data_IF_315826872908
#
_entry.id   IF_315826872908
#
_cell.length_a   1.000
_cell.length_b   1.000
_cell.length_c   1.000
_cell.angle_alpha   90.00
_cell.angle_beta   90.00
_cell.angle_gamma   90.00
#
_symmetry.space_group_name_H-M   'P 1'
#
loop_
_entity.id
_entity.type
_entity.pdbx_description
1 polymer ?
#
# COMPACT_ATOMS: atom_id res chain seq x y z
N UNK A 1 -10.92 29.92 -7.25
CA UNK A 1 -11.06 31.01 -8.48
C UNK A 1 -11.53 29.38 -9.44
N UNK A 2 -13.03 29.97 -9.95
CA UNK A 2 -13.86 28.80 -10.75
C UNK A 2 -13.07 29.20 -12.04
N UNK A 3 -13.32 28.17 -13.00
CA UNK A 3 -12.28 28.79 -14.18
C UNK A 3 -13.36 29.26 -15.27
N UNK A 4 -13.89 29.97 -15.05
CA UNK A 4 -15.08 30.41 -16.11
C UNK A 4 -14.67 31.46 -17.38
N UNK A 5 -13.50 31.74 -16.72
CA UNK A 5 -13.36 33.39 -16.95
C UNK A 5 -11.97 33.31 -17.77
N UNK A 6 -11.12 32.02 -18.27
CA UNK A 6 -10.08 32.02 -18.95
C UNK A 6 -10.95 31.16 -20.57
N UNK A 7 -10.57 31.64 -21.48
CA UNK A 7 -10.93 31.56 -22.61
C UNK A 7 -10.31 30.22 -22.89
N UNK A 8 -11.11 28.96 -23.68
CA UNK A 8 -10.52 27.72 -23.85
C UNK A 8 -9.21 27.14 -24.38
N UNK A 9 -8.62 28.30 -24.96
CA UNK A 9 -7.14 28.14 -25.28
C UNK A 9 -6.23 27.76 -24.19
N UNK A 10 -5.76 27.07 -23.65
CA UNK A 10 -4.28 26.71 -22.89
C UNK A 10 -4.42 26.97 -21.49
N UNK A 11 -5.58 25.75 -21.14
CA UNK A 11 -5.82 25.47 -19.57
C UNK A 11 -4.73 24.35 -19.06
N UNK A 12 -3.60 24.57 -18.37
CA UNK A 12 -3.13 23.62 -17.72
C UNK A 12 -4.06 23.57 -16.45
N UNK A 13 -3.98 22.26 -15.55
CA UNK A 13 -5.36 21.45 -14.42
C UNK A 13 -4.09 20.68 -14.20
N UNK A 14 -3.83 20.78 -12.60
CA UNK A 14 -3.32 20.10 -11.66
C UNK A 14 -4.27 19.16 -10.68
N UNK A 15 -4.15 18.09 -10.40
CA UNK A 15 -4.98 17.04 -9.75
C UNK A 15 -4.09 16.23 -9.01
N UNK A 16 -4.47 15.74 -7.89
CA UNK A 16 -3.71 14.20 -7.20
C UNK A 16 -3.67 13.07 -7.89
N UNK A 17 -2.66 12.41 -7.96
CA UNK A 17 -2.65 10.96 -8.18
C UNK A 17 -3.92 10.50 -7.92
N UNK A 18 -4.86 10.55 -6.77
CA UNK A 18 -6.33 9.68 -6.09
C UNK A 18 -6.93 10.25 -7.21
N UNK A 19 -6.88 11.13 -7.89
CA UNK A 19 -7.94 11.77 -8.98
C UNK A 19 -7.96 10.94 -10.62
N UNK A 20 -6.88 9.95 -10.70
CA UNK A 20 -6.68 9.39 -11.46
C UNK A 20 -7.09 8.12 -11.69
N UNK A 21 -7.95 7.71 -10.66
CA UNK A 21 -9.06 6.35 -10.22
C UNK A 21 -10.39 6.70 -9.64
N UNK A 22 -10.56 8.21 -9.80
CA UNK A 22 -11.71 8.74 -9.22
C UNK A 22 -12.79 7.93 -10.54
N UNK A 23 -14.02 7.24 -10.36
CA UNK A 23 -15.37 7.21 -11.31
C UNK A 23 -15.83 8.12 -11.57
N UNK A 24 -15.48 9.23 -11.44
CA UNK A 24 -16.38 10.40 -12.00
C UNK A 24 -15.11 11.90 -11.68
N UNK A 25 -14.10 11.77 -12.55
CA UNK A 25 -13.09 12.75 -12.56
C UNK A 25 -13.22 13.83 -13.85
N UNK A 26 -13.00 14.70 -13.67
CA UNK A 26 -13.13 15.43 -15.26
C UNK A 26 -12.91 15.70 -16.13
N UNK A 27 -11.55 14.21 -16.70
CA UNK A 27 -11.05 14.50 -17.51
C UNK A 27 -12.60 13.54 -18.43
N UNK A 28 -13.45 12.97 -17.44
CA UNK A 28 -14.49 11.60 -18.15
C UNK A 28 -15.46 13.20 -18.41
N UNK A 29 -15.41 14.30 -18.28
CA UNK A 29 -16.88 15.49 -18.54
C UNK A 29 -16.28 15.90 -19.23
N UNK A 30 -15.25 16.50 -19.64
CA UNK A 30 -14.60 17.49 -20.44
C UNK A 30 -13.75 17.10 -21.72
N UNK A 31 -14.13 17.61 -22.55
CA UNK A 31 -13.03 17.67 -24.15
C UNK A 31 -11.63 16.52 -23.88
N UNK A 32 -11.36 16.06 -24.94
CA UNK A 32 -10.59 15.09 -24.66
C UNK A 32 -9.20 15.72 -23.98
N UNK A 33 -8.47 16.14 -22.96
CA UNK A 33 -6.81 16.51 -22.84
C UNK A 33 -6.08 16.72 -24.08
N UNK A 34 -5.44 17.49 -24.48
CA UNK A 34 -4.48 17.45 -25.56
C UNK A 34 -2.84 16.34 -25.30
N UNK A 35 -2.97 16.31 -23.51
CA UNK A 35 -2.06 15.79 -22.84
C UNK A 35 -1.81 15.71 -21.53
N UNK A 36 -1.87 14.47 -20.81
CA UNK A 36 -2.21 14.10 -19.59
C UNK A 36 -0.59 13.93 -19.22
N UNK A 37 0.29 14.32 -17.97
CA UNK A 37 1.50 14.43 -17.62
C UNK A 37 1.09 13.49 -16.49
N UNK A 38 1.47 12.68 -16.17
CA UNK A 38 1.39 12.16 -14.46
C UNK A 38 3.29 12.16 -13.98
N UNK A 39 2.96 12.50 -12.69
CA UNK A 39 4.69 13.11 -12.39
C UNK A 39 4.58 12.14 -11.32
N UNK A 40 5.60 11.39 -10.85
CA UNK A 40 6.03 10.88 -9.77
C UNK A 40 5.18 9.09 -9.58
N UNK A 41 5.39 8.29 -9.10
CA UNK A 41 4.88 6.92 -8.73
C UNK A 41 3.19 7.17 -8.12
N UNK A 42 2.04 6.65 -8.86
CA UNK A 42 0.84 6.44 -8.72
C UNK A 42 0.75 5.47 -7.77
N UNK A 43 1.04 4.17 -8.04
CA UNK A 43 1.37 2.55 -7.37
C UNK A 43 -0.02 3.04 -6.16
N UNK A 44 0.63 3.83 -5.31
CA UNK A 44 -0.10 3.81 -3.76
C UNK A 44 -1.26 4.25 -4.09
N UNK A 45 -2.22 5.25 -5.05
CA UNK A 45 -2.68 6.00 -5.36
C UNK A 45 -3.98 4.45 -5.98
N UNK A 46 -3.38 4.04 -6.79
CA UNK A 46 -3.94 2.45 -7.42
C UNK A 46 -4.30 1.59 -6.87
N UNK A 47 -3.70 1.37 -5.45
CA UNK A 47 -3.61 0.06 -4.75
C UNK A 47 -4.09 0.46 -3.53
N UNK A 48 -4.72 1.83 -3.44
CA UNK A 48 -5.28 2.40 -2.42
C UNK A 48 -7.03 2.13 -2.01
N UNK A 49 -7.36 1.71 -0.72
CA UNK A 49 -8.13 0.90 -0.30
C UNK A 49 -8.90 0.29 -0.85
N UNK A 50 -8.20 -1.25 -0.92
CA UNK A 50 -8.47 -2.76 -1.14
C UNK A 50 -10.40 -2.27 -0.50
N UNK A 51 -11.54 -3.02 -1.02
CA UNK A 51 -12.25 -3.43 -0.60
C UNK A 51 -12.26 -5.00 0.47
N UNK A 52 -12.84 -5.18 1.84
CA UNK A 52 -12.69 -6.25 2.34
C UNK A 52 -14.25 -6.69 3.00
N UNK A 53 -14.23 -7.55 3.73
CA UNK A 53 -15.31 -8.13 3.96
C UNK A 53 -14.49 -9.00 5.54
N UNK A 54 -15.62 -8.22 6.38
CA UNK A 54 -15.06 -9.20 8.02
C UNK A 54 -15.61 -10.84 7.95
N UNK A 55 -14.43 -11.53 8.27
CA UNK A 55 -14.77 -12.81 7.68
C UNK A 55 -16.05 -13.69 8.50
N UNK A 56 -16.69 -13.16 9.98
CA UNK A 56 -18.34 -13.26 10.13
C UNK A 56 -19.30 -12.73 9.20
N UNK A 57 -18.90 -12.02 8.43
CA UNK A 57 -19.85 -11.66 7.27
C UNK A 57 -19.87 -12.27 6.15
N UNK A 58 -18.62 -13.39 5.84
CA UNK A 58 -18.31 -13.83 4.69
C UNK A 58 -18.94 -15.22 5.27
N UNK A 59 -18.67 -15.86 6.30
CA UNK A 59 -19.05 -16.98 6.58
C UNK A 59 -20.65 -17.37 7.13
N UNK A 60 -20.93 -15.80 7.36
CA UNK A 60 -22.71 -15.89 7.74
C UNK A 60 -23.58 -15.86 5.68
N UNK A 61 -23.06 -15.33 5.43
CA UNK A 61 -23.70 -15.12 3.77
C UNK A 61 -23.41 -15.76 2.55
N UNK A 62 -22.24 -16.69 2.96
CA UNK A 62 -21.53 -17.13 1.22
C UNK A 62 -22.58 -18.54 2.23
N UNK A 63 -23.39 -18.89 1.48
CA UNK A 63 -24.18 -20.14 2.00
C UNK A 63 -25.36 -20.34 0.91
N UNK A 64 -25.49 -21.69 0.36
CA UNK A 64 -26.70 -21.96 -0.64
C UNK A 64 -27.40 -22.98 0.13
N UNK A 65 -28.44 -23.36 -0.39
CA UNK A 65 -29.37 -24.53 0.12
C UNK A 65 -28.70 -26.10 -0.38
N UNK A 66 -28.10 -26.38 0.22
CA UNK A 66 -27.33 -28.23 0.22
C UNK A 66 -25.90 -27.80 0.97
N UNK A 67 -24.95 -26.30 0.77
CA UNK A 67 -24.26 -25.91 1.17
C UNK A 67 -23.63 -25.03 1.91
N UNK A 68 -24.23 -25.22 3.80
CA UNK A 68 -23.88 -23.72 4.48
C UNK A 68 -22.52 -23.50 4.69
N UNK A 69 -21.63 -24.66 4.49
CA UNK A 69 -19.91 -24.11 4.79
C UNK A 69 -19.43 -23.45 4.10
N UNK A 70 -19.72 -23.58 2.82
CA UNK A 70 -19.22 -22.60 1.94
C UNK A 70 -18.29 -21.15 2.15
N UNK A 71 -18.72 -20.47 3.00
CA UNK A 71 -18.08 -19.35 3.51
C UNK A 71 -16.88 -19.65 4.62
N UNK A 72 -17.10 -20.88 5.16
CA UNK A 72 -16.75 -21.18 6.46
C UNK A 72 -14.72 -21.82 5.72
N UNK A 73 -15.49 -22.62 4.05
CA UNK A 73 -14.27 -23.60 3.72
C UNK A 73 -13.32 -22.47 2.58
N UNK A 74 -14.01 -21.20 2.13
CA UNK A 74 -13.41 -20.09 1.65
C UNK A 74 -12.40 -19.02 2.53
N UNK A 75 -12.73 -18.95 3.89
CA UNK A 75 -12.21 -18.63 5.09
C UNK A 75 -11.09 -19.69 5.13
N UNK A 76 -11.12 -20.97 5.44
CA UNK A 76 -9.64 -21.77 5.96
C UNK A 76 -8.97 -21.66 4.56
N UNK A 77 -9.77 -22.08 3.86
CA UNK A 77 -8.79 -22.18 2.27
C UNK A 77 -7.92 -20.67 2.54
N UNK A 78 -8.50 -19.80 2.68
CA UNK A 78 -7.54 -18.39 2.46
C UNK A 78 -6.85 -18.10 3.56
N UNK A 79 -6.89 -18.64 5.07
CA UNK A 79 -6.31 -18.47 6.38
C UNK A 79 -5.37 -19.28 6.55
N UNK A 80 -5.37 -20.29 6.62
CA UNK A 80 -4.46 -21.84 6.56
C UNK A 80 -4.14 -22.62 5.37
N UNK A 81 -4.37 -22.46 4.56
CA UNK A 81 -4.61 -23.10 3.20
C UNK A 81 -3.69 -22.13 2.03
N UNK A 82 -3.61 -20.63 2.67
CA UNK A 82 -2.95 -19.58 2.14
C UNK A 82 -2.91 -18.93 0.65
N UNK A 83 -4.27 -19.66 0.47
CA UNK A 83 -5.52 -19.46 -0.76
C UNK A 83 -5.30 -20.38 -1.72
N UNK A 84 -4.77 -21.48 -1.90
CA UNK A 84 -4.49 -22.77 -2.20
C UNK A 84 -6.18 -23.55 -2.70
N UNK A 85 -6.04 -23.43 -4.37
CA UNK A 85 -7.62 -23.68 -4.90
C UNK A 85 -7.97 -25.02 -4.72
N UNK A 86 -6.26 -26.21 -4.92
CA UNK A 86 -6.93 -27.51 -4.42
C UNK A 86 -7.60 -27.83 -3.14
N UNK A 87 -7.27 -27.19 -2.05
CA UNK A 87 -8.16 -27.36 -1.05
C UNK A 87 -9.62 -27.31 -1.26
N UNK A 88 -10.13 -26.48 -2.06
CA UNK A 88 -11.57 -26.21 -1.88
C UNK A 88 -12.03 -27.59 -3.61
N UNK A 89 -11.16 -27.69 -4.58
CA UNK A 89 -11.33 -28.48 -6.02
C UNK A 89 -11.50 -30.11 -5.24
N UNK A 90 -10.77 -30.13 -3.82
CA UNK A 90 -10.75 -31.75 -3.30
C UNK A 90 -12.04 -31.99 -2.68
N UNK A 91 -13.01 -30.81 -2.32
CA UNK A 91 -13.97 -30.76 -1.42
C UNK A 91 -15.09 -30.48 -2.45
N UNK A 92 -15.00 -30.73 -3.74
CA UNK A 92 -15.74 -30.72 -4.68
C UNK A 92 -16.50 -29.32 -4.76
N UNK A 93 -15.57 -28.17 -4.48
CA UNK A 93 -15.83 -26.95 -4.52
C UNK A 93 -15.46 -26.26 -5.37
N UNK A 94 -16.49 -25.92 -6.58
CA UNK A 94 -16.15 -25.17 -7.80
C UNK A 94 -16.67 -23.94 -8.25
N UNK A 95 -16.70 -23.23 -9.01
CA UNK A 95 -17.70 -22.26 -9.32
C UNK A 95 -19.35 -22.24 -9.40
N UNK A 96 -19.46 -23.29 -9.22
CA UNK A 96 -21.10 -23.83 -9.81
C UNK A 96 -21.38 -22.81 -7.89
N UNK A 97 -20.94 -23.54 -6.99
CA UNK A 97 -21.35 -23.53 -5.54
C UNK A 97 -21.28 -21.88 -5.48
N UNK A 98 -20.37 -21.14 -5.57
CA UNK A 98 -20.36 -19.66 -5.66
C UNK A 98 -21.17 -18.95 -6.24
N UNK A 99 -21.50 -19.19 -7.75
CA UNK A 99 -22.45 -19.01 -8.28
C UNK A 99 -24.31 -19.19 -7.90
N UNK A 100 -24.21 -20.07 -6.77
CA UNK A 100 -25.72 -20.98 -6.62
C UNK A 100 -25.95 -19.89 -5.18
N UNK A 101 -24.87 -19.08 -4.67
CA UNK A 101 -25.01 -18.03 -3.47
C UNK A 101 -25.96 -16.96 -4.20
N UNK A 102 -27.57 -17.41 -2.82
CA UNK A 102 -28.07 -16.40 -3.63
C UNK A 102 -28.42 -14.57 -3.05
N UNK A 103 -27.47 -13.78 -4.35
CA UNK A 103 -27.17 -12.64 -3.41
C UNK A 103 -28.64 -11.97 -3.56
N UNK A 104 -29.75 -12.87 -3.98
CA UNK A 104 -31.33 -11.73 -3.74
C UNK A 104 -31.20 -11.73 -1.93
N UNK A 105 -31.17 -12.59 -1.26
CA UNK A 105 -31.03 -12.46 0.11
C UNK A 105 -30.75 -11.62 0.53
N UNK A 106 -29.51 -10.91 0.31
CA UNK A 106 -28.49 -10.05 0.97
C UNK A 106 -28.92 -8.60 0.66
N UNK A 107 -30.00 -8.65 -0.14
CA UNK A 107 -31.10 -7.10 -0.15
C UNK A 107 -30.94 -6.82 0.67
N UNK A 108 -30.37 -5.12 1.01
CA UNK A 108 -30.48 -4.59 2.20
C UNK A 108 -32.19 -4.16 2.70
N UNK A 109 -32.89 -3.49 1.71
CA UNK A 109 -34.18 -3.32 1.45
C UNK A 109 -35.10 -4.97 2.14
N UNK A 110 -34.91 -5.94 2.23
CA UNK A 110 -35.41 -6.48 2.72
C UNK A 110 -35.16 -6.86 4.15
N UNK A 111 -34.32 -6.97 5.06
CA UNK A 111 -33.92 -6.95 6.25
C UNK A 111 -34.13 -5.83 7.34
N UNK A 112 -34.56 -4.39 6.65
CA UNK A 112 -34.20 -3.29 7.95
C UNK A 112 -35.93 -2.94 7.72
N UNK A 113 -36.67 -3.10 8.90
CA UNK A 113 -37.68 -1.88 8.82
C UNK A 113 -37.35 -0.51 8.88
N UNK A 114 -38.05 0.41 8.45
CA UNK A 114 -38.30 2.01 7.92
C UNK A 114 -37.66 3.09 9.54
N UNK A 115 -37.35 2.37 10.17
CA UNK A 115 -36.99 3.58 11.46
C UNK A 115 -35.08 3.48 11.96
N UNK A 116 -34.50 3.20 10.43
CA UNK A 116 -32.69 3.25 10.75
C UNK A 116 -32.16 3.99 9.29
N UNK A 117 -31.33 5.26 10.25
CA UNK A 117 -30.82 6.28 9.73
C UNK A 117 -29.57 6.15 8.42
N UNK A 118 -29.97 6.82 7.59
CA UNK A 118 -29.65 6.93 6.35
C UNK A 118 -27.96 6.23 6.59
N UNK A 119 -27.25 6.41 7.44
CA UNK A 119 -26.19 6.00 7.39
C UNK A 119 -25.60 4.73 7.29
N UNK A 120 -26.62 4.32 7.95
CA UNK A 120 -26.41 2.28 7.88
C UNK A 120 -27.20 1.85 6.82
N UNK A 121 -28.08 2.53 5.81
CA UNK A 121 -28.07 1.68 4.68
C UNK A 121 -27.31 1.89 3.71
N UNK A 122 -26.73 2.77 3.87
CA UNK A 122 -25.19 3.38 2.81
C UNK A 122 -24.43 2.48 3.06
N UNK A 123 -23.91 1.81 4.57
CA UNK A 123 -23.04 0.89 4.93
C UNK A 123 -23.13 -0.28 4.50
N UNK A 124 -24.65 -0.78 4.66
CA UNK A 124 -25.25 -2.32 4.35
C UNK A 124 -25.22 -2.61 2.54
N UNK A 125 -25.28 -1.04 1.86
CA UNK A 125 -25.43 -1.19 0.52
C UNK A 125 -23.85 -1.44 -0.27
N UNK A 126 -22.69 -1.14 0.53
CA UNK A 126 -21.70 -0.89 0.37
C UNK A 126 -21.13 -2.42 0.56
N UNK A 127 -21.29 -2.66 1.64
CA UNK A 127 -20.74 -4.48 2.09
C UNK A 127 -21.43 -5.16 1.43
N UNK A 128 -22.99 -5.63 1.53
CA UNK A 128 -23.09 -6.01 0.07
C UNK A 128 -22.41 -5.98 -1.16
N UNK A 129 -22.33 -4.95 -2.08
CA UNK A 129 -21.61 -4.99 -3.01
C UNK A 129 -20.39 -5.38 -3.03
N UNK A 130 -20.00 -4.92 -1.77
CA UNK A 130 -18.36 -5.88 -1.46
C UNK A 130 -18.06 -7.32 -1.70
N UNK A 131 -19.25 -7.89 -0.64
CA UNK A 131 -19.84 -9.62 -0.75
C UNK A 131 -19.85 -10.03 -2.32
N UNK A 132 -20.77 -9.56 -3.07
CA UNK A 132 -21.16 -10.14 -4.29
C UNK A 132 -19.92 -10.04 -5.04
N UNK A 133 -19.14 -9.12 -5.21
CA UNK A 133 -17.63 -9.21 -5.98
C UNK A 133 -17.07 -9.77 -5.50
N UNK A 134 -16.86 -10.43 -4.23
CA UNK A 134 -15.97 -11.35 -3.23
C UNK A 134 -16.37 -12.82 -3.98
N UNK A 135 -17.79 -13.22 -4.29
CA UNK A 135 -18.24 -14.06 -5.17
C UNK A 135 -17.84 -14.18 -6.13
N UNK A 136 -18.21 -13.71 -7.06
CA UNK A 136 -17.97 -13.29 -8.52
C UNK A 136 -16.24 -13.31 -8.77
N UNK A 137 -15.28 -12.97 -7.78
CA UNK A 137 -14.20 -13.29 -7.61
C UNK A 137 -13.47 -14.74 -7.55
N UNK A 138 -14.26 -15.60 -6.33
CA UNK A 138 -14.11 -16.92 -6.03
C UNK A 138 -14.57 -17.88 -6.93
N UNK A 139 -15.33 -17.09 -7.74
CA UNK A 139 -15.93 -18.20 -8.89
C UNK A 139 -15.21 -18.49 -9.88
N UNK A 140 -14.84 -16.89 -10.43
CA UNK A 140 -14.15 -17.03 -11.36
C UNK A 140 -12.67 -17.98 -11.61
N UNK A 141 -12.07 -17.67 -10.10
CA UNK A 141 -10.27 -18.12 -10.34
C UNK A 141 -10.76 -19.74 -9.60
N UNK A 142 -11.89 -20.35 -9.04
CA UNK A 142 -12.03 -21.47 -9.09
C UNK A 142 -11.83 -22.23 -10.17
N UNK A 143 -12.65 -21.77 -11.51
CA UNK A 143 -12.88 -22.19 -12.42
C UNK A 143 -11.48 -21.85 -13.13
N UNK A 144 -10.73 -21.06 -12.89
CA UNK A 144 -9.40 -20.92 -13.70
C UNK A 144 -8.50 -21.99 -13.58
N UNK A 145 -8.73 -23.21 -14.27
CA UNK A 145 -7.53 -24.38 -13.97
C UNK A 145 -6.29 -24.27 -14.28
N UNK A 146 -5.67 -23.16 -14.54
CA UNK A 146 -4.43 -22.69 -14.96
C UNK A 146 -4.05 -21.89 -13.53
N UNK A 147 -4.47 -21.78 -12.15
CA UNK A 147 -4.71 -20.91 -11.41
C UNK A 147 -4.40 -22.24 -10.07
N UNK A 148 -3.17 -22.03 -9.15
CA UNK A 148 -3.16 -22.83 -8.39
C UNK A 148 -3.34 -22.21 -6.81
N UNK A 149 -3.54 -21.03 -6.83
CA UNK A 149 -3.96 -20.04 -5.92
C UNK A 149 -4.89 -19.07 -5.93
N UNK A 150 -5.75 -18.19 -5.18
CA UNK A 150 -6.41 -17.45 -5.63
C UNK A 150 -5.24 -16.13 -5.51
N UNK A 151 -5.34 -15.51 -7.08
CA UNK A 151 -4.78 -13.91 -7.06
C UNK A 151 -5.19 -13.12 -6.62
N UNK A 152 -6.35 -12.86 -6.36
CA UNK A 152 -7.17 -12.04 -5.84
C UNK A 152 -7.89 -11.76 -4.28
N UNK A 153 -7.87 -12.93 -3.68
CA UNK A 153 -7.97 -12.75 -2.57
C UNK A 153 -7.18 -13.01 -1.48
N UNK A 154 -7.23 -12.32 -0.41
CA UNK A 154 -5.86 -12.61 0.71
C UNK A 154 -6.24 -12.34 2.02
N UNK A 155 -6.48 -13.24 2.91
CA UNK A 155 -6.46 -12.93 4.12
C UNK A 155 -6.29 -11.56 5.08
N UNK A 156 -6.46 -10.91 5.62
CA UNK A 156 -6.16 -10.12 6.52
C UNK A 156 -6.03 -10.59 8.05
N UNK A 157 -4.77 -11.24 8.73
CA UNK A 157 -5.14 -11.85 10.19
C UNK A 157 -5.10 -10.50 10.94
N UNK A 158 -4.53 -9.62 11.03
CA UNK A 158 -4.46 -8.30 11.62
C UNK A 158 -5.98 -7.90 12.02
N UNK A 159 -6.97 -7.64 10.82
CA UNK A 159 -8.75 -7.12 11.55
C UNK A 159 -8.91 -8.17 10.87
N UNK A 160 -8.73 -9.71 10.60
CA UNK A 160 -9.71 -10.84 10.61
C UNK A 160 -10.75 -10.57 9.50
N UNK A 161 -10.40 -10.40 8.49
CA UNK A 161 -11.00 -9.90 7.41
C UNK A 161 -10.33 -10.39 6.14
N UNK A 162 -11.74 -10.49 4.47
CA UNK A 162 -10.82 -11.37 3.55
C UNK A 162 -10.65 -9.70 2.94
N UNK A 163 -9.78 -9.15 2.03
CA UNK A 163 -9.52 -8.03 1.07
C UNK A 163 -9.27 -8.68 -0.15
N UNK A 164 -9.87 -7.59 -1.06
CA UNK A 164 -10.28 -7.58 -2.53
C UNK A 164 -9.25 -7.31 -2.71
N UNK A 165 -8.03 -7.90 -3.31
CA UNK A 165 -6.58 -7.67 -4.23
C UNK A 165 -6.91 -7.23 -5.59
N UNK A 166 -6.61 -5.44 -5.43
CA UNK A 166 -7.39 -4.92 -6.92
C UNK A 166 -7.25 -3.87 -6.72
N UNK A 167 -6.36 -3.17 -8.10
CA UNK A 167 -5.65 -2.27 -8.53
C UNK A 167 -7.06 -1.43 -9.36
N UNK A 168 -7.03 -0.01 -8.94
CA UNK A 168 -8.15 1.06 -9.95
C UNK A 168 -7.41 1.17 -11.06
N UNK A 169 -8.24 1.38 -12.01
CA UNK A 169 -7.65 1.17 -13.96
C UNK A 169 -7.63 3.07 -13.48
N UNK A 170 -6.25 3.32 -14.30
CA UNK A 170 -5.93 4.94 -15.33
C UNK A 170 -7.63 5.35 -16.27
N UNK A 171 -7.91 6.49 -15.23
CA UNK A 171 -9.20 7.28 -15.92
C UNK A 171 -8.22 8.26 -16.76
N UNK A 172 -7.90 8.21 -17.66
CA UNK A 172 -7.32 9.12 -18.80
C UNK A 172 -7.83 8.57 -20.19
N UNK A 173 -8.96 9.37 -20.88
CA UNK A 173 -9.19 8.97 -22.12
C UNK A 173 -8.11 8.30 -23.06
N UNK A 174 -8.25 7.19 -23.59
CA UNK A 174 -7.49 6.13 -24.16
C UNK A 174 -6.77 6.99 -25.26
N UNK A 175 -7.85 8.08 -25.98
CA UNK A 175 -6.84 8.85 -27.45
C UNK A 175 -6.23 10.52 -26.46
N UNK A 176 -5.60 10.13 -25.38
CA UNK A 176 -5.12 11.25 -25.16
C UNK A 176 -3.58 10.77 -24.54
N UNK A 177 -2.70 11.25 -25.53
CA UNK A 177 -1.13 10.89 -24.93
C UNK A 177 -0.78 11.24 -23.21
N UNK A 178 -0.14 10.22 -23.14
CA UNK A 178 0.26 10.39 -21.76
C UNK A 178 1.65 9.93 -21.89
N UNK A 179 2.30 11.48 -20.67
CA UNK A 179 3.75 11.43 -20.88
C UNK A 179 3.82 10.93 -18.85
N UNK A 180 4.39 9.86 -18.55
CA UNK A 180 5.03 9.93 -17.33
C UNK A 180 6.54 10.03 -17.10
N UNK A 181 6.98 10.62 -16.28
CA UNK A 181 7.79 11.02 -15.22
C UNK A 181 8.27 10.59 -13.83
N UNK A 182 9.14 9.60 -14.05
CA UNK A 182 9.21 9.11 -12.72
C UNK A 182 10.54 8.55 -12.18
N UNK A 183 11.69 8.54 -11.60
CA UNK A 183 13.01 8.28 -11.45
C UNK A 183 13.07 7.18 -10.94
N UNK A 184 12.24 6.54 -10.82
CA UNK A 184 11.80 4.70 -10.40
C UNK A 184 10.89 4.47 -10.70
N UNK A 185 10.89 4.45 -11.62
CA UNK A 185 9.58 3.74 -12.59
C UNK A 185 10.20 2.32 -13.37
N UNK A 186 9.29 1.44 -12.74
CA UNK A 186 9.63 -0.24 -12.60
C UNK A 186 8.50 -0.63 -14.15
N UNK A 187 9.01 -0.70 -14.82
CA UNK A 187 8.27 -1.18 -16.40
C UNK A 187 7.35 -2.17 -15.97
N UNK A 188 7.76 -3.37 -15.65
CA UNK A 188 6.80 -4.38 -15.31
C UNK A 188 5.32 -3.86 -14.37
N UNK A 189 5.81 -2.41 -13.23
CA UNK A 189 3.81 -2.48 -12.87
C UNK A 189 3.61 -1.30 -14.18
N UNK A 190 4.38 -0.47 -14.61
CA UNK A 190 4.01 0.58 -15.14
C UNK A 190 3.29 0.19 -16.38
N UNK A 191 3.49 -1.29 -17.26
CA UNK A 191 3.08 -1.86 -17.88
C UNK A 191 1.34 -2.08 -17.63
N UNK A 192 1.41 -2.94 -16.25
CA UNK A 192 0.14 -3.07 -16.01
C UNK A 192 -1.10 -2.21 -16.05
N UNK A 193 -0.48 -0.87 -16.09
CA UNK A 193 -1.42 0.14 -16.49
C UNK A 193 -1.31 0.85 -17.50
N UNK A 194 -0.43 1.27 -18.15
CA UNK A 194 -0.27 1.77 -19.38
C UNK A 194 0.75 0.80 -20.36
N UNK A 195 0.07 0.09 -21.06
CA UNK A 195 0.93 -1.34 -21.48
C UNK A 195 1.38 -0.90 -22.86
N UNK A 196 1.21 0.49 -23.14
CA UNK A 196 1.80 1.23 -24.76
C UNK A 196 3.06 2.09 -24.55
N UNK A 197 2.95 2.24 -23.32
CA UNK A 197 4.17 3.24 -22.95
C UNK A 197 5.24 2.61 -23.43
N UNK A 198 6.29 3.71 -24.49
CA UNK A 198 7.75 3.99 -24.59
C UNK A 198 8.32 4.67 -23.33
N UNK A 199 9.48 3.70 -23.39
CA UNK A 199 10.35 4.23 -22.00
C UNK A 199 11.89 4.76 -22.65
N UNK A 200 12.31 5.73 -21.75
CA UNK A 200 13.04 6.59 -22.15
C UNK A 200 14.01 6.78 -20.70
N UNK A 201 15.15 5.65 -21.18
CA UNK A 201 15.72 5.78 -19.39
C UNK A 201 16.98 6.88 -19.41
N UNK A 202 16.93 7.92 -18.64
CA UNK A 202 18.24 9.32 -18.45
C UNK A 202 18.88 8.89 -17.34
N UNK A 203 20.10 8.40 -17.49
CA UNK A 203 21.33 8.11 -16.53
C UNK A 203 21.83 8.97 -16.01
N UNK A 204 21.70 9.36 -14.53
CA UNK A 204 22.12 10.51 -14.09
C UNK A 204 23.37 9.97 -13.17
N UNK A 205 24.61 10.43 -13.16
CA UNK A 205 25.44 10.25 -12.35
C UNK A 205 25.17 10.71 -11.02
N UNK A 206 25.09 10.01 -10.22
CA UNK A 206 24.93 10.47 -8.54
C UNK A 206 26.67 10.90 -8.61
N UNK A 207 26.62 12.40 -8.12
CA UNK A 207 27.93 12.37 -7.33
C UNK A 207 28.03 12.22 -5.87
N UNK A 208 27.70 11.55 -5.32
CA UNK A 208 27.45 11.00 -3.84
C UNK A 208 28.67 9.86 -3.79
N UNK A 209 28.96 9.84 -1.87
CA UNK A 209 30.31 8.73 -1.76
C UNK A 209 28.83 7.85 -0.67
N UNK A 210 28.66 6.86 -1.10
CA UNK A 210 28.06 6.18 -0.23
C UNK A 210 28.77 5.09 0.53
N UNK A 211 28.52 5.26 2.27
CA UNK A 211 29.17 3.90 2.82
C UNK A 211 27.80 3.27 3.48
N UNK A 212 28.43 1.87 4.00
CA UNK A 212 27.12 1.22 4.25
C UNK A 212 27.79 0.17 5.46
N UNK A 213 27.09 0.65 6.59
CA UNK A 213 27.33 -0.35 7.58
C UNK A 213 26.35 -1.36 7.20
N UNK A 214 26.72 -2.86 7.13
CA UNK A 214 26.47 -3.93 7.04
C UNK A 214 26.52 -4.73 7.88
N UNK A 215 27.34 -4.88 8.94
CA UNK A 215 27.13 -5.75 10.35
C UNK A 215 26.02 -5.34 11.49
N UNK A 216 25.46 -4.37 10.67
CA UNK A 216 23.94 -4.26 11.59
C UNK A 216 22.62 -4.17 11.39
N UNK A 217 21.61 -4.92 12.05
CA UNK A 217 20.56 -4.58 11.41
C UNK A 217 19.38 -3.50 11.99
N UNK A 218 19.51 -2.22 11.44
CA UNK A 218 19.54 -1.07 11.80
C UNK A 218 17.76 -0.53 12.52
N UNK A 219 17.00 -1.40 12.37
CA UNK A 219 16.05 -1.00 12.87
C UNK A 219 15.31 -1.11 14.01
N UNK A 220 15.61 -2.46 15.07
CA UNK A 220 15.24 -2.56 15.90
C UNK A 220 16.10 -2.31 16.87
N UNK A 221 17.77 -1.85 16.93
CA UNK A 221 18.62 -1.32 17.51
C UNK A 221 19.09 -0.45 17.72
N UNK A 222 18.25 0.76 17.10
CA UNK A 222 17.91 2.09 17.13
C UNK A 222 16.88 2.62 18.08
N UNK A 223 16.02 1.85 17.88
CA UNK A 223 14.42 2.26 18.45
C UNK A 223 13.85 1.10 18.32
N UNK A 224 13.80 0.59 19.64
CA UNK A 224 13.21 -0.18 20.08
C UNK A 224 12.22 0.82 21.43
N UNK A 225 10.48 0.60 21.49
CA UNK A 225 10.44 1.50 22.61
C UNK A 225 10.53 0.85 24.10
N UNK A 226 11.54 0.03 24.49
CA UNK A 226 12.27 -0.13 25.71
C UNK A 226 13.91 0.34 25.76
N UNK A 227 14.04 1.36 24.71
CA UNK A 227 15.36 1.76 24.62
C UNK A 227 15.08 3.44 25.04
N UNK A 228 13.86 3.65 24.67
CA UNK A 228 13.52 5.29 25.69
C UNK A 228 12.99 5.05 26.77
N UNK A 229 12.16 4.24 26.78
CA UNK A 229 12.06 3.80 28.97
C UNK A 229 13.54 3.48 29.87
N UNK A 230 14.64 3.11 28.88
CA UNK A 230 16.04 2.85 29.52
C UNK A 230 16.47 4.04 29.52
N UNK A 231 16.53 5.14 28.59
CA UNK A 231 16.81 6.39 29.11
C UNK A 231 16.04 7.32 29.87
N UNK A 232 15.01 7.06 30.31
CA UNK A 232 13.96 7.50 30.99
C UNK A 232 14.38 7.31 32.19
N UNK A 233 15.02 5.87 32.55
CA UNK A 233 15.36 5.01 33.52
C UNK A 233 16.89 5.56 34.24
N UNK A 234 17.67 6.28 33.65
CA UNK A 234 19.31 6.59 33.47
C UNK A 234 20.01 7.13 35.19
N UNK A 235 18.48 6.27 36.12
CA UNK A 235 19.09 5.80 37.70
C UNK A 235 19.20 4.72 37.82
N UNK A 236 19.03 3.56 37.05
CA UNK A 236 19.57 2.43 37.01
C UNK A 236 21.04 1.84 37.24
N UNK A 237 21.29 0.64 37.97
CA UNK A 237 22.97 0.76 38.33
C UNK A 237 23.60 -0.38 37.28
N UNK A 238 22.80 -0.69 36.19
CA UNK A 238 23.00 -1.66 35.26
C UNK A 238 22.99 -1.21 33.72
N UNK A 239 22.93 0.35 33.65
CA UNK A 239 22.74 0.71 32.12
C UNK A 239 24.44 0.91 32.13
N UNK A 240 24.44 0.38 30.78
CA UNK A 240 26.15 0.59 29.84
C UNK A 240 25.98 1.52 28.75
N UNK A 241 26.44 2.75 29.25
CA UNK A 241 26.12 3.59 28.16
C UNK A 241 27.22 3.76 26.75
N UNK A 242 27.96 2.31 26.66
CA UNK A 242 28.70 1.81 25.47
C UNK A 242 27.77 1.09 24.54
N UNK A 243 26.58 0.56 25.28
CA UNK A 243 25.82 0.41 24.21
C UNK A 243 24.06 1.00 23.69
N UNK A 244 24.53 2.09 24.09
CA UNK A 244 23.45 2.94 23.73
C UNK A 244 23.72 3.81 21.91
N UNK A 245 22.81 3.21 20.90
CA UNK A 245 22.98 3.57 19.73
C UNK A 245 22.61 4.77 19.45
N UNK A 246 21.50 5.28 20.21
CA UNK A 246 20.87 6.70 20.13
C UNK A 246 22.26 8.20 20.60
N UNK A 247 22.43 7.56 21.31
CA UNK A 247 23.80 8.28 22.12
C UNK A 247 25.14 8.28 21.31
N UNK A 248 25.40 6.80 20.25
CA UNK A 248 26.65 7.14 19.61
C UNK A 248 25.95 7.81 18.37
N UNK A 249 24.50 7.58 18.13
CA UNK A 249 23.88 8.42 16.38
C UNK A 249 24.22 9.83 17.03
N UNK A 250 23.91 10.41 18.11
CA UNK A 250 23.87 11.67 18.47
C UNK A 250 25.39 12.67 18.02
N UNK A 251 26.18 11.61 18.65
CA UNK A 251 28.06 11.94 18.79
C UNK A 251 28.19 11.98 17.58
N UNK A 252 28.33 11.14 16.43
CA UNK A 252 28.44 10.88 14.95
C UNK A 252 28.30 12.29 14.46
N UNK A 253 26.68 12.29 14.55
CA UNK A 253 25.80 13.71 13.83
C UNK A 253 26.88 14.86 14.44
N UNK A 254 26.98 15.04 16.19
CA UNK A 254 27.76 16.51 16.19
C UNK A 254 28.98 16.35 15.62
N UNK A 255 29.79 15.49 15.45
CA UNK A 255 31.39 15.13 14.81
C UNK A 255 31.42 15.84 13.51
N UNK A 256 30.34 15.13 12.48
CA UNK A 256 30.23 16.00 11.02
C UNK A 256 29.29 17.53 11.11
N UNK A 257 28.98 17.92 12.47
CA UNK A 257 28.98 19.23 12.48
C UNK A 257 30.00 20.21 12.70
N UNK A 258 30.90 19.70 13.76
CA UNK A 258 32.05 20.16 14.26
C UNK A 258 33.43 20.12 12.80
N UNK A 259 32.95 19.42 11.95
CA UNK A 259 33.74 19.01 10.70
C UNK A 259 33.71 20.28 9.43
N UNK A 260 32.38 21.02 9.77
CA UNK A 260 31.85 22.00 9.11
C UNK A 260 30.62 21.70 8.04
N UNK A 261 30.07 20.33 8.14
CA UNK A 261 28.99 19.66 7.41
C UNK A 261 27.71 20.15 7.97
N UNK A 262 26.72 20.15 6.91
CA UNK A 262 25.03 20.63 6.78
C UNK A 262 24.80 18.76 7.14
N UNK A 263 24.76 17.88 8.46
CA UNK A 263 23.98 16.82 8.21
C UNK A 263 22.47 16.80 8.07
N UNK A 264 21.86 15.93 7.15
CA UNK A 264 20.49 15.10 7.85
C UNK A 264 19.99 14.07 8.14
N UNK A 265 19.82 13.74 8.93
CA UNK A 265 19.31 12.46 9.61
C UNK A 265 17.98 11.94 9.33
N UNK A 266 17.77 10.75 8.44
CA UNK A 266 16.49 9.87 7.84
C UNK A 266 16.14 9.13 8.27
N UNK A 267 15.08 8.81 9.41
CA UNK A 267 14.77 8.14 10.07
C UNK A 267 13.17 7.59 10.44
N UNK A 268 12.62 6.62 10.84
CA UNK A 268 11.71 6.44 11.43
C UNK A 268 10.66 7.53 11.91
N UNK A 269 9.46 7.80 12.23
CA UNK A 269 8.85 9.15 12.51
C UNK A 269 8.84 9.00 13.99
N UNK A 270 9.09 8.28 15.02
CA UNK A 270 9.33 8.03 16.27
C UNK A 270 10.59 8.64 16.49
N UNK A 271 11.74 7.59 16.19
CA UNK A 271 12.78 8.22 16.60
C UNK A 271 13.45 9.79 16.27
N UNK A 272 12.76 10.23 14.85
CA UNK A 272 13.01 11.63 14.83
C UNK A 272 12.49 12.55 15.39
N UNK A 273 11.44 12.19 15.95
CA UNK A 273 10.34 13.15 16.95
C UNK A 273 11.00 13.10 18.54
N UNK A 274 11.27 12.01 18.36
CA UNK A 274 12.63 11.59 19.75
C UNK A 274 13.76 13.03 19.78
N UNK A 275 14.61 12.73 18.12
CA UNK A 275 15.70 13.15 18.44
C UNK A 275 15.66 14.68 18.05
N UNK A 276 14.34 15.14 17.50
CA UNK A 276 14.20 16.61 17.20
C UNK A 276 14.55 18.27 18.21
N UNK A 277 14.07 17.73 19.42
CA UNK A 277 14.29 18.32 20.63
C UNK A 277 15.11 17.74 21.50
N UNK A 278 15.97 16.60 21.00
CA UNK A 278 17.26 16.22 22.03
C UNK A 278 17.87 17.09 22.59
N UNK A 279 18.71 17.19 23.49
CA UNK A 279 19.19 18.36 24.42
C UNK A 279 21.03 18.55 23.56
N UNK A 280 21.26 17.33 23.89
CA UNK A 280 22.39 16.65 23.29
C UNK A 280 22.75 16.38 21.43
N UNK A 281 21.92 17.24 20.86
CA UNK A 281 21.74 17.10 19.41
C UNK A 281 22.05 18.47 18.98
N UNK A 282 23.03 18.77 18.23
CA UNK A 282 22.93 19.80 17.73
C UNK A 282 21.92 20.38 16.48
N UNK A 283 21.67 21.61 16.50
CA UNK A 283 20.55 22.59 16.04
C UNK A 283 20.74 22.62 14.82
N UNK A 284 21.62 22.82 14.13
CA UNK A 284 22.30 22.12 12.95
C UNK A 284 22.45 20.94 12.03
N UNK A 285 21.88 19.96 12.64
CA UNK A 285 21.31 18.88 12.35
C UNK A 285 20.04 18.93 12.17
N UNK A 286 19.97 18.87 10.81
CA UNK A 286 18.46 18.67 10.29
C UNK A 286 17.82 16.98 10.38
N UNK A 287 16.57 17.06 10.92
CA UNK A 287 15.74 15.52 11.09
C UNK A 287 14.36 15.72 10.42
N UNK A 288 14.46 14.36 9.40
CA UNK A 288 13.34 14.51 9.03
C UNK A 288 12.89 12.84 8.93
N UNK A 289 11.94 12.50 9.21
CA UNK A 289 11.15 11.02 8.27
C UNK A 289 11.22 10.62 7.18
N UNK A 290 11.06 9.05 6.42
CA UNK A 290 11.08 8.87 5.24
C UNK A 290 10.05 9.59 4.61
N UNK A 291 8.17 9.35 5.27
CA UNK A 291 7.58 10.09 4.55
C UNK A 291 7.50 11.28 4.47
N UNK A 292 7.97 12.18 5.07
CA UNK A 292 7.94 13.70 5.03
C UNK A 292 9.18 14.29 4.20
N UNK A 293 9.76 13.48 3.27
CA UNK A 293 10.90 13.87 1.83
C UNK A 293 10.22 13.59 0.82
N UNK A 294 9.02 13.28 0.65
CA UNK A 294 8.25 13.66 -0.56
C UNK A 294 8.06 14.74 -1.18
N UNK A 295 8.43 15.40 -2.19
CA UNK A 295 8.06 16.76 -3.12
C UNK A 295 8.13 18.26 -2.16
N UNK A 296 9.30 17.58 -1.37
CA UNK A 296 10.16 18.75 -0.73
C UNK A 296 11.75 19.34 -1.07
N UNK A 297 11.84 20.33 -1.40
CA UNK A 297 13.33 21.37 -1.40
C UNK A 297 14.39 21.64 -0.57
N UNK A 298 13.45 21.35 0.98
CA UNK A 298 13.79 21.92 2.27
C UNK A 298 15.21 21.06 2.70
N UNK A 299 16.21 20.27 1.71
CA UNK A 299 16.59 19.55 2.33
C UNK A 299 18.39 19.57 1.29
N UNK A 300 18.14 20.17 0.30
CA UNK A 300 18.75 20.30 -1.18
C UNK A 300 20.05 20.63 -0.70
N UNK A 301 20.42 21.45 -0.20
CA UNK A 301 21.53 22.06 0.58
C UNK A 301 22.65 21.43 1.87
N UNK A 302 21.76 19.92 2.13
CA UNK A 302 22.76 19.00 3.13
C UNK A 302 23.62 18.28 2.56
N UNK A 303 25.22 18.42 3.24
CA UNK A 303 26.18 18.22 2.24
C UNK A 303 26.37 16.82 3.01
N UNK A 304 26.02 15.89 4.04
CA UNK A 304 25.55 14.55 4.29
C UNK A 304 24.25 13.80 4.76
N UNK A 305 23.97 12.74 4.40
CA UNK A 305 22.64 12.67 4.73
C UNK A 305 23.04 10.98 5.35
N UNK A 306 22.82 10.81 6.33
CA UNK A 306 22.55 9.74 7.59
C UNK A 306 21.34 9.00 6.84
N UNK A 307 21.16 7.89 6.79
CA UNK A 307 20.47 6.48 6.52
C UNK A 307 19.94 6.33 7.57
N UNK A 308 18.69 6.00 8.93
CA UNK A 308 18.68 4.93 9.69
C UNK A 308 17.42 4.31 9.68
N UNK A 309 17.28 2.69 9.63
CA UNK A 309 16.35 2.08 9.39
C UNK A 309 15.98 1.76 7.65
N UNK A 310 14.70 1.35 7.10
CA UNK A 310 14.25 1.22 6.16
C UNK A 310 12.80 1.45 5.90
N UNK A 311 12.16 2.33 5.33
CA UNK A 311 10.78 2.39 4.69
C UNK A 311 10.34 1.39 4.10
N UNK A 312 10.52 0.12 4.66
CA UNK A 312 10.08 -1.08 4.04
C UNK A 312 8.64 -1.01 4.62
N UNK A 313 7.34 -0.83 4.14
CA UNK A 313 6.21 -1.59 4.08
C UNK A 313 5.90 -3.32 4.65
N UNK A 314 5.35 -3.65 5.22
CA UNK A 314 5.10 -5.19 5.83
C UNK A 314 5.00 -5.92 4.79
N UNK A 315 5.43 -7.45 5.20
CA UNK A 315 5.32 -7.78 3.53
C UNK A 315 3.89 -8.08 3.11
N UNK A 316 3.27 -8.23 4.43
CA UNK A 316 1.62 -8.64 3.77
C UNK A 316 1.03 -7.04 2.82
N UNK A 317 1.47 -6.24 3.04
CA UNK A 317 1.02 -5.19 2.17
C UNK A 317 1.73 -5.31 0.96
N UNK A 318 3.27 -5.36 0.89
CA UNK A 318 4.02 -5.66 -0.54
C UNK A 318 3.29 -6.94 -1.17
N UNK A 319 2.71 -7.78 -0.33
CA UNK A 319 1.80 -8.92 -1.18
C UNK A 319 0.88 -8.57 -1.50
N UNK A 320 -0.33 -7.57 -0.59
CA UNK A 320 -1.35 -7.62 -1.28
C UNK A 320 -1.45 -6.52 -2.31
N UNK A 321 -0.17 -6.04 -2.52
CA UNK A 321 0.06 -4.89 -3.51
C UNK A 321 0.12 -5.49 -5.10
N UNK A 322 1.14 -6.60 -5.05
CA UNK A 322 1.28 -7.27 -5.92
C UNK A 322 0.28 -8.28 -6.26
N UNK A 323 -0.01 -8.89 -5.35
CA UNK A 323 -1.67 -9.74 -6.20
C UNK A 323 -2.83 -8.86 -6.51
N UNK A 324 -3.10 -7.21 -6.24
CA UNK A 324 -3.46 -6.29 -6.62
C UNK A 324 -3.40 -5.90 -8.33
N UNK A 325 -2.06 -5.73 -8.79
CA UNK A 325 -1.42 -5.91 -9.89
C UNK A 325 -1.15 -6.38 -10.77
N UNK A 326 -0.94 -7.61 -10.12
CA UNK A 326 -1.15 -9.35 -11.09
C UNK A 326 -1.66 -10.51 -10.79
N UNK A 327 -2.73 -10.82 -10.15
CA UNK A 327 -3.06 -11.13 -9.34
C UNK A 327 -4.29 -11.70 -10.78
N UNK A 328 -4.71 -10.85 -11.34
CA UNK A 328 -5.47 -11.39 -12.81
C UNK A 328 -4.88 -11.72 -13.53
N UNK A 329 -3.73 -11.81 -13.78
CA UNK A 329 -2.69 -12.25 -14.77
C UNK A 329 -2.93 -13.56 -15.16
N UNK A 330 -2.50 -14.27 -16.13
CA UNK A 330 -2.48 -15.84 -16.28
C UNK A 330 -1.05 -16.82 -15.41
N UNK A 331 -0.32 -15.14 -14.99
CA UNK A 331 1.05 -16.34 -14.50
C UNK A 331 0.67 -15.75 -12.37
N UNK A 332 0.52 -17.18 -12.16
CA UNK A 332 0.43 -16.74 -10.71
C UNK A 332 1.64 -16.35 -9.84
N UNK A 333 1.20 -15.56 -8.82
CA UNK A 333 2.52 -15.28 -7.88
C UNK A 333 3.46 -16.07 -7.75
N UNK A 334 4.46 -16.57 -8.08
CA UNK A 334 5.33 -17.44 -7.64
C UNK A 334 5.82 -17.21 -6.08
N UNK A 335 5.89 -17.52 -5.31
CA UNK A 335 5.99 -17.26 -3.57
C UNK A 335 7.39 -18.23 -3.87
N UNK A 336 8.80 -17.95 -3.87
CA UNK A 336 10.14 -18.39 -3.79
C UNK A 336 9.73 -18.55 -2.43
N UNK A 337 9.50 -19.95 -2.24
CA UNK A 337 10.00 -20.37 -0.35
C UNK A 337 10.71 -19.74 0.32
N UNK A 338 10.67 -18.59 0.48
CA UNK A 338 11.57 -18.18 1.81
C UNK A 338 12.13 -19.22 3.09
N UNK A 339 13.11 -20.39 2.35
CA UNK A 339 13.52 -20.81 3.70
C UNK A 339 14.52 -20.16 4.25
N UNK A 340 13.61 -20.44 5.65
CA UNK A 340 14.23 -20.14 7.03
C UNK A 340 15.58 -19.75 7.28
#
# INVERSE_FOLDING_TARGET
QTSSDLGVENTIRIYTHASLFLSRNEFEREANPDLATIDEAFLSSAVSNMPSVPVGEVIQHIRFDGYEQLGFDLVECLSNHQGDLSYLRDRDIGSFEFNAVSVEELNPNTVFSADTTQSRNVRSAKQYKTLTKLIEIAAREIEDQGKEQFGQLAYNQHKNEIVICEHKPIRVPPSTPVLYLDATADSIIIDAYLPTLQYHKIDVRQRAVVSQVYDRTGSNGFWNGKVWQEEQNLSQPDYDPQHNDIATLIVILNEWVKAGESPLLVAHKDLCDHLRNHPKLDERVAVAHFMSLRGTNQYKDRSVIFITGRNQPPLSDVERQARAVFGNSGNPLAYDDLEN
#
